data_IF_990462794220
#
_entry.id   IF_990462794220
#
_cell.length_a   1.000
_cell.length_b   1.000
_cell.length_c   1.000
_cell.angle_alpha   90.00
_cell.angle_beta   90.00
_cell.angle_gamma   90.00
#
_symmetry.space_group_name_H-M   'P 1'
#
loop_
_entity.id
_entity.type
_entity.pdbx_description
1 polymer ?
#
# COMPACT_ATOMS: atom_id res chain seq x y z
N UNK A 1 -20.48 4.19 18.76
CA UNK A 1 -20.19 4.08 19.11
C UNK A 1 -20.59 3.50 20.94
N UNK A 2 -20.38 2.19 21.25
CA UNK A 2 -20.47 1.49 22.57
C UNK A 2 -19.05 1.83 23.37
N UNK A 3 -19.86 2.06 24.82
CA UNK A 3 -18.67 2.26 25.37
C UNK A 3 -17.90 1.27 25.57
N UNK A 4 -17.80 0.00 25.21
CA UNK A 4 -17.00 -1.25 25.37
C UNK A 4 -15.96 -1.17 24.63
N UNK A 5 -15.73 -0.64 23.31
CA UNK A 5 -14.55 -0.52 22.77
C UNK A 5 -13.64 0.26 23.17
N UNK A 6 -14.05 1.48 23.81
CA UNK A 6 -13.50 2.25 24.25
C UNK A 6 -13.06 1.76 25.65
N UNK A 7 -13.64 1.28 26.47
CA UNK A 7 -12.98 0.34 27.40
C UNK A 7 -11.85 -0.51 27.37
N UNK A 8 -11.77 -1.25 25.79
CA UNK A 8 -10.83 -2.51 25.29
C UNK A 8 -9.24 -1.92 25.11
N UNK A 9 -9.60 -0.50 24.49
CA UNK A 9 -8.62 0.58 23.73
C UNK A 9 -8.41 1.29 25.56
N UNK A 10 -8.85 1.86 26.19
CA UNK A 10 -8.10 1.99 27.52
C UNK A 10 -7.56 1.57 28.24
N UNK A 11 -8.03 -0.02 28.27
CA UNK A 11 -7.26 -1.30 29.39
C UNK A 11 -5.65 -1.31 27.88
N UNK A 12 -5.60 -1.79 26.99
CA UNK A 12 -4.71 -1.61 26.15
C UNK A 12 -3.70 -0.02 26.38
N UNK A 13 -4.00 0.81 26.52
CA UNK A 13 -3.11 2.06 26.57
C UNK A 13 -2.73 1.99 28.23
N UNK A 14 -3.37 1.69 28.95
CA UNK A 14 -3.16 1.35 30.75
C UNK A 14 -1.83 0.35 30.45
N UNK A 15 -1.76 -0.95 29.76
CA UNK A 15 -0.87 -1.78 29.71
C UNK A 15 0.72 -0.92 29.46
N UNK A 16 0.91 -0.42 28.45
CA UNK A 16 1.56 0.75 27.99
C UNK A 16 2.03 1.53 29.03
N UNK A 17 1.17 2.59 29.59
CA UNK A 17 1.05 3.73 30.69
C UNK A 17 0.61 3.29 31.63
N UNK A 18 1.57 2.05 32.73
CA UNK A 18 0.51 2.23 33.92
C UNK A 18 0.69 3.22 34.49
N UNK A 19 -0.80 3.55 35.05
CA UNK A 19 -0.93 4.72 35.66
C UNK A 19 -1.59 6.14 35.38
N UNK A 20 -1.09 6.30 33.74
CA UNK A 20 -1.43 7.31 32.93
C UNK A 20 -3.29 7.63 33.08
N UNK A 21 -3.56 8.82 33.16
CA UNK A 21 -4.56 8.68 32.78
C UNK A 21 -5.17 9.85 31.28
N UNK A 22 -6.38 8.77 30.78
CA UNK A 22 -6.31 9.31 29.17
C UNK A 22 -7.64 10.14 29.11
N UNK A 23 -7.76 11.26 27.83
CA UNK A 23 -8.74 12.54 27.57
C UNK A 23 -8.20 12.53 26.21
N UNK A 24 -9.46 13.10 26.34
CA UNK A 24 -10.12 13.17 24.56
C UNK A 24 -10.95 11.89 23.55
N UNK A 25 -11.21 12.17 22.40
CA UNK A 25 -12.06 11.60 22.44
C UNK A 25 -11.72 10.70 20.77
N UNK A 26 -12.01 9.37 20.03
CA UNK A 26 -11.89 8.77 19.12
C UNK A 26 -11.94 9.49 17.94
N UNK A 27 -10.46 9.69 17.15
CA UNK A 27 -9.64 8.77 16.98
C UNK A 27 -8.48 9.39 17.94
N UNK A 28 -8.47 10.16 18.72
CA UNK A 28 -7.29 10.59 19.15
C UNK A 28 -7.46 10.80 20.49
N UNK A 29 -6.48 10.16 21.45
CA UNK A 29 -6.08 10.07 22.30
C UNK A 29 -5.45 10.63 23.46
N UNK A 30 -5.04 11.10 24.45
CA UNK A 30 -4.17 12.18 24.97
C UNK A 30 -3.66 11.93 26.75
N UNK A 31 -2.73 11.40 26.65
CA UNK A 31 -2.24 10.81 28.07
C UNK A 31 -1.81 11.66 28.62
N UNK A 32 -1.50 11.58 30.29
CA UNK A 32 -1.18 12.31 31.04
C UNK A 32 0.68 13.09 31.48
N UNK A 33 0.28 12.03 30.48
CA UNK A 33 1.93 12.21 30.09
C UNK A 33 2.44 12.67 28.63
N UNK A 34 1.30 13.54 28.29
CA UNK A 34 1.15 14.73 27.31
C UNK A 34 1.57 13.60 25.82
N UNK A 35 1.44 12.39 25.61
CA UNK A 35 1.56 11.68 24.47
C UNK A 35 0.41 12.16 23.83
N UNK A 36 0.30 11.63 22.55
CA UNK A 36 -0.82 11.22 21.76
C UNK A 36 -1.01 9.75 21.00
N UNK A 37 -2.23 9.33 20.97
CA UNK A 37 -2.75 8.09 20.55
C UNK A 37 -3.42 8.22 19.37
N UNK A 38 -3.45 7.77 18.37
CA UNK A 38 -4.46 7.21 17.67
C UNK A 38 -4.85 6.30 17.50
N UNK A 39 -6.25 5.80 17.37
CA UNK A 39 -6.63 4.78 17.55
C UNK A 39 -7.84 4.45 16.35
N UNK A 40 -7.25 3.62 15.59
CA UNK A 40 -8.81 3.03 14.90
C UNK A 40 -9.50 1.95 14.82
N UNK A 41 -10.57 1.94 14.57
CA UNK A 41 -11.22 0.85 15.17
C UNK A 41 -12.64 0.50 13.67
N UNK A 42 -12.35 -0.62 12.87
CA UNK A 42 -12.89 -1.23 12.02
C UNK A 42 -14.07 -2.05 12.79
N UNK A 43 -14.50 -2.57 11.55
CA UNK A 43 -15.97 -3.92 11.22
C UNK A 43 -14.98 -5.22 11.29
N UNK A 44 -15.84 -6.19 11.68
CA UNK A 44 -15.94 -7.79 11.38
C UNK A 44 -15.01 -8.23 9.97
N UNK A 45 -15.19 -7.25 8.92
CA UNK A 45 -15.05 -7.73 7.37
C UNK A 45 -13.41 -6.81 6.76
N UNK A 46 -12.74 -5.88 8.36
CA UNK A 46 -11.57 -4.94 7.72
C UNK A 46 -10.24 -5.87 8.80
N UNK A 47 -10.71 -6.84 9.27
CA UNK A 47 -10.01 -7.38 10.37
C UNK A 47 -8.98 -7.68 9.66
N UNK A 48 -8.55 -8.66 8.04
CA UNK A 48 -7.48 -8.85 7.63
C UNK A 48 -6.63 -7.52 7.58
N UNK A 49 -7.42 -6.60 6.96
CA UNK A 49 -6.64 -5.25 6.37
C UNK A 49 -5.66 -4.36 7.73
N UNK A 50 -6.32 -4.48 9.14
CA UNK A 50 -5.89 -4.19 10.47
C UNK A 50 -4.62 -4.65 10.96
N UNK A 51 -4.47 -6.41 10.63
CA UNK A 51 -3.48 -7.24 10.74
C UNK A 51 -2.44 -7.14 10.17
N UNK A 52 -2.38 -6.92 8.75
CA UNK A 52 -1.69 -6.53 7.32
C UNK A 52 -0.67 -5.22 7.89
N UNK A 53 -1.95 -3.90 8.16
CA UNK A 53 -1.31 -2.67 8.63
C UNK A 53 -0.50 -2.52 9.98
N UNK A 54 -0.60 -3.64 10.88
CA UNK A 54 0.34 -3.79 11.92
C UNK A 54 1.14 -3.94 11.67
N UNK A 55 1.55 -5.32 10.89
CA UNK A 55 2.31 -5.70 10.86
C UNK A 55 3.45 -4.96 9.33
N UNK A 56 2.90 -4.13 9.03
CA UNK A 56 3.40 -2.89 7.82
C UNK A 56 3.85 -1.99 8.61
N UNK A 57 3.46 -1.95 9.66
CA UNK A 57 3.74 -0.34 10.34
C UNK A 57 4.77 -0.84 11.25
N UNK A 58 4.88 -2.07 11.98
CA UNK A 58 5.99 -2.40 12.83
C UNK A 58 7.38 -3.03 11.86
N UNK A 59 7.29 -3.47 11.00
CA UNK A 59 8.23 -3.69 10.04
C UNK A 59 8.86 -2.58 9.40
N UNK A 60 8.06 -1.53 9.30
CA UNK A 60 8.76 0.19 8.75
C UNK A 60 9.53 0.61 9.70
N UNK A 61 8.91 0.31 10.84
CA UNK A 61 9.23 1.43 12.07
C UNK A 61 10.56 0.43 12.52
N UNK A 62 10.72 -0.57 12.46
CA UNK A 62 12.00 -1.21 12.69
C UNK A 62 13.14 -1.05 11.86
N UNK A 63 12.74 -0.75 10.52
CA UNK A 63 13.68 -0.62 9.76
C UNK A 63 13.81 1.06 9.52
N UNK A 64 13.17 2.15 9.70
CA UNK A 64 13.12 3.43 10.14
C UNK A 64 12.09 4.28 11.23
N UNK A 65 12.89 4.14 12.54
CA UNK A 65 11.94 4.42 13.29
C UNK A 65 11.90 5.94 13.05
N UNK A 66 10.67 5.96 13.36
CA UNK A 66 10.22 8.04 13.49
C UNK A 66 10.02 8.33 12.00
N UNK A 67 9.81 7.64 11.15
CA UNK A 67 9.12 7.81 9.77
C UNK A 67 7.64 7.58 9.46
N UNK A 68 7.47 6.53 10.47
CA UNK A 68 6.08 5.89 10.69
C UNK A 68 5.40 5.84 11.90
N UNK A 69 4.25 5.68 12.34
CA UNK A 69 3.31 5.77 13.65
C UNK A 69 4.18 4.18 14.51
N UNK A 70 4.33 4.35 15.23
CA UNK A 70 4.74 3.17 16.38
C UNK A 70 3.65 2.70 16.60
N UNK A 71 3.30 1.36 16.82
CA UNK A 71 1.94 0.76 16.91
C UNK A 71 2.03 -0.24 17.95
N UNK A 72 1.48 0.67 18.95
CA UNK A 72 2.06 0.73 20.30
C UNK A 72 1.35 -0.77 20.46
N UNK A 73 -0.49 -1.52 20.40
CA UNK A 73 -1.12 -2.45 20.92
C UNK A 73 -2.17 -2.19 19.46
N UNK A 74 -2.15 -3.63 18.62
CA UNK A 74 -3.27 -4.43 17.98
C UNK A 74 -4.55 -5.12 18.06
N UNK A 75 -5.00 -5.96 18.13
CA UNK A 75 -6.06 -6.58 18.26
C UNK A 75 -7.56 -6.58 17.68
N UNK A 76 -8.21 -7.84 18.17
CA UNK A 76 -9.50 -7.45 18.22
C UNK A 76 -10.62 -7.53 19.01
N UNK A 77 -11.40 -6.46 18.73
CA UNK A 77 -12.44 -6.99 20.06
C UNK A 77 -13.62 -7.54 19.62
N UNK A 78 -14.07 -8.52 20.98
CA UNK A 78 -15.08 -9.45 20.54
C UNK A 78 -15.81 -8.86 19.92
N UNK A 79 -16.19 -10.01 18.57
CA UNK A 79 -17.55 -9.43 17.86
C UNK A 79 -18.07 -11.22 17.33
N UNK A 80 -19.59 -10.97 16.53
CA UNK A 80 -20.56 -12.31 16.46
C UNK A 80 -19.86 -12.67 14.84
N UNK A 81 -19.21 -13.33 14.71
CA UNK A 81 -19.55 -14.14 13.39
C UNK A 81 -19.68 -14.17 12.16
N UNK A 82 -21.06 -14.20 12.55
CA UNK A 82 -22.20 -13.75 11.98
C UNK A 82 -23.02 -12.67 11.07
N UNK A 83 -21.22 -11.82 11.90
CA UNK A 83 -21.56 -10.62 11.39
C UNK A 83 -20.81 -9.88 10.41
N UNK A 84 -19.73 -10.77 10.07
CA UNK A 84 -18.74 -10.95 8.83
C UNK A 84 -19.14 -10.68 7.64
N UNK A 85 -19.38 -10.05 6.67
CA UNK A 85 -19.52 -10.41 5.37
C UNK A 85 -17.87 -10.44 5.05
N UNK A 86 -17.46 -10.55 3.89
CA UNK A 86 -16.45 -10.83 3.27
C UNK A 86 -16.23 -9.11 3.24
N UNK A 87 -15.11 -8.92 2.85
CA UNK A 87 -14.59 -7.07 2.94
C UNK A 87 -14.15 -6.68 1.67
N UNK A 88 -14.56 -5.12 1.81
CA UNK A 88 -14.52 -5.07 0.49
C UNK A 88 -13.19 -4.22 0.18
N UNK A 89 -12.26 -4.81 0.84
CA UNK A 89 -10.76 -5.11 0.33
C UNK A 89 -10.22 -5.80 -0.88
N UNK A 90 -9.14 -5.41 -1.56
CA UNK A 90 -8.38 -6.46 -2.52
C UNK A 90 -7.34 -7.21 -1.36
N UNK A 91 -7.69 -8.47 -1.43
CA UNK A 91 -6.69 -9.42 -0.86
C UNK A 91 -5.61 -10.07 -2.02
N UNK A 92 -4.28 -9.97 -1.86
CA UNK A 92 -3.37 -9.84 -2.96
C UNK A 92 -2.38 -11.36 -2.37
N UNK A 93 -2.13 -12.18 -3.61
CA UNK A 93 -1.01 -13.06 -2.77
C UNK A 93 0.68 -12.35 -2.36
N UNK A 94 0.68 -12.48 -1.42
CA UNK A 94 2.18 -11.62 -0.59
C UNK A 94 2.82 -13.15 -0.38
N UNK A 95 3.55 -13.86 -1.29
CA UNK A 95 3.95 -15.29 -0.55
C UNK A 95 5.26 -14.92 -0.41
N UNK A 96 6.52 -16.27 -0.20
CA UNK A 96 7.97 -15.78 -0.56
C UNK A 96 7.81 -16.57 -2.13
N UNK A 97 9.01 -15.52 -2.80
CA UNK A 97 8.87 -15.87 -4.14
C UNK A 97 10.65 -16.01 -4.26
N UNK A 98 11.50 -16.67 -5.56
CA UNK A 98 12.52 -16.25 -5.19
C UNK A 98 13.17 -15.43 -6.13
N UNK A 99 12.39 -14.62 -7.04
CA UNK A 99 12.76 -13.84 -7.96
C UNK A 99 11.86 -12.58 -7.59
N UNK A 100 11.87 -11.44 -7.90
CA UNK A 100 10.78 -10.24 -8.11
C UNK A 100 10.28 -10.24 -9.20
N UNK A 101 10.85 -10.73 -10.39
CA UNK A 101 9.40 -11.21 -11.46
C UNK A 101 8.54 -11.69 -11.08
N UNK A 102 8.53 -13.02 -10.22
CA UNK A 102 7.68 -14.07 -9.99
C UNK A 102 6.68 -13.46 -9.03
N UNK A 103 7.26 -12.70 -7.91
CA UNK A 103 6.41 -11.78 -7.30
C UNK A 103 5.97 -10.92 -7.55
N UNK A 104 6.29 -9.93 -8.87
CA UNK A 104 5.81 -8.95 -9.41
C UNK A 104 4.57 -9.53 -10.91
N UNK A 105 4.38 -10.57 -11.17
CA UNK A 105 4.53 -11.59 -12.04
C UNK A 105 2.62 -12.00 -11.49
N UNK A 106 2.85 -12.31 -10.12
CA UNK A 106 1.96 -12.36 -9.10
C UNK A 106 0.85 -10.94 -8.87
N UNK A 107 1.32 -10.34 -8.55
CA UNK A 107 0.86 -9.18 -8.16
C UNK A 107 -0.06 -8.63 -9.18
N UNK A 108 0.44 -8.84 -10.93
CA UNK A 108 -0.44 -8.33 -11.71
C UNK A 108 -1.28 -9.63 -12.18
N UNK A 109 -1.05 -10.85 -11.85
CA UNK A 109 -2.51 -11.49 -12.17
C UNK A 109 -3.46 -11.56 -11.60
N UNK A 110 -3.35 -11.41 -9.98
CA UNK A 110 -4.32 -11.16 -8.99
C UNK A 110 -5.46 -10.02 -9.59
N UNK A 111 -4.70 -8.63 -10.02
CA UNK A 111 -5.54 -7.97 -10.38
C UNK A 111 -5.80 -8.04 -11.93
N UNK A 112 -5.40 -8.63 -12.54
CA UNK A 112 -6.20 -9.09 -13.57
C UNK A 112 -7.31 -9.94 -13.58
N UNK A 113 -7.21 -11.01 -12.84
CA UNK A 113 -8.20 -12.19 -12.42
C UNK A 113 -9.62 -11.05 -11.75
N UNK A 114 -9.44 -10.22 -10.61
CA UNK A 114 -10.30 -9.67 -10.27
C UNK A 114 -11.01 -8.32 -11.07
N UNK A 115 -10.53 -8.12 -11.89
CA UNK A 115 -10.70 -7.06 -13.27
C UNK A 115 -11.43 -8.13 -14.09
N UNK A 116 -11.29 -9.32 -14.10
CA UNK A 116 -11.91 -9.96 -14.97
C UNK A 116 -13.19 -10.93 -14.25
N UNK A 117 -13.27 -11.31 -13.48
CA UNK A 117 -14.51 -11.50 -12.41
C UNK A 117 -15.66 -10.26 -11.91
N UNK A 118 -15.50 -8.80 -12.16
CA UNK A 118 -15.77 -8.08 -12.41
C UNK A 118 -16.71 -7.82 -13.36
N UNK A 119 -16.24 -8.87 -14.57
CA UNK A 119 -16.75 -8.83 -15.56
C UNK A 119 -16.51 -7.80 -16.95
N UNK A 120 -15.81 -7.24 -16.53
CA UNK A 120 -15.47 -5.36 -17.35
C UNK A 120 -14.45 -5.93 -18.18
N UNK A 121 -13.68 -4.58 -18.95
CA UNK A 121 -12.11 -4.64 -19.44
C UNK A 121 -11.86 -5.62 -20.35
N UNK A 122 -12.39 -6.73 -21.34
CA UNK A 122 -11.91 -8.10 -21.62
C UNK A 122 -10.95 -7.57 -22.78
N UNK A 123 -10.10 -6.72 -23.36
CA UNK A 123 -9.22 -6.23 -24.14
C UNK A 123 -8.22 -5.77 -23.12
N UNK A 124 -8.68 -5.07 -22.57
CA UNK A 124 -7.49 -4.37 -21.70
C UNK A 124 -6.84 -5.61 -20.33
N UNK A 125 -7.74 -6.67 -19.96
CA UNK A 125 -7.09 -8.23 -19.38
C UNK A 125 -6.37 -8.83 -20.10
N UNK A 126 -6.81 -8.91 -21.56
CA UNK A 126 -5.95 -9.46 -22.73
C UNK A 126 -4.41 -8.89 -22.84
N UNK A 127 -4.60 -7.70 -23.07
CA UNK A 127 -2.91 -6.54 -22.97
C UNK A 127 -2.39 -7.18 -21.92
N UNK A 128 -3.26 -6.72 -20.76
CA UNK A 128 -2.25 -6.62 -19.37
C UNK A 128 -1.79 -8.16 -19.30
N UNK A 129 -2.08 -9.49 -19.30
CA UNK A 129 -1.69 -10.61 -19.68
C UNK A 129 -0.51 -10.42 -20.86
N UNK A 130 -0.85 -10.04 -21.91
CA UNK A 130 0.73 -9.80 -22.68
C UNK A 130 1.57 -8.92 -22.27
N UNK A 131 1.42 -7.61 -20.92
CA UNK A 131 2.23 -7.49 -20.46
C UNK A 131 3.13 -7.91 -19.26
N UNK A 132 2.50 -9.17 -18.85
CA UNK A 132 2.43 -9.64 -18.05
C UNK A 132 3.41 -10.92 -18.44
N UNK A 133 2.76 -11.62 -19.53
CA UNK A 133 4.11 -12.47 -20.13
C UNK A 133 5.22 -12.15 -20.99
N UNK A 134 5.47 -10.82 -21.52
CA UNK A 134 6.47 -10.26 -22.44
C UNK A 134 7.50 -9.23 -21.77
N UNK A 135 6.68 -8.27 -20.88
CA UNK A 135 7.01 -6.55 -20.52
C UNK A 135 7.68 -7.12 -19.05
N UNK A 136 7.05 -8.18 -17.96
CA UNK A 136 7.60 -8.43 -16.95
C UNK A 136 8.97 -8.96 -16.87
N UNK A 137 9.18 -9.94 -17.46
CA UNK A 137 10.50 -10.43 -17.64
C UNK A 137 11.49 -9.95 -18.24
N UNK A 138 11.48 -9.15 -19.34
CA UNK A 138 12.23 -8.13 -20.17
C UNK A 138 12.71 -6.68 -19.02
N UNK A 139 11.69 -6.66 -18.14
CA UNK A 139 12.14 -5.39 -17.19
C UNK A 139 12.60 -6.09 -15.94
N UNK A 140 12.66 -7.08 -15.26
CA UNK A 140 12.79 -7.80 -14.50
C UNK A 140 13.30 -9.02 -13.75
N UNK A 141 13.43 -9.97 -15.39
CA UNK A 141 13.85 -11.37 -15.06
C UNK A 141 15.23 -11.26 -14.95
N UNK A 142 16.73 -10.17 -15.18
CA UNK A 142 17.59 -10.12 -14.89
C UNK A 142 18.04 -9.42 -13.51
N UNK A 143 17.27 -9.35 -12.34
CA UNK A 143 17.23 -7.90 -11.54
C UNK A 143 17.68 -8.84 -10.13
N UNK A 144 19.00 -8.82 -9.81
CA UNK A 144 19.55 -9.06 -8.61
C UNK A 144 19.69 -8.03 -7.88
N UNK A 145 18.21 -8.00 -7.22
CA UNK A 145 17.40 -7.49 -6.06
C UNK A 145 18.16 -7.49 -4.57
N UNK A 146 18.44 -6.18 -4.18
CA UNK A 146 18.25 -7.25 -2.40
C UNK A 146 16.82 -6.23 -2.08
N UNK A 147 15.89 -7.03 -0.99
CA UNK A 147 14.55 -6.54 -0.99
C UNK A 147 14.94 -5.45 0.30
N UNK A 148 13.94 -4.22 -0.49
CA UNK A 148 13.66 -3.31 0.43
C UNK A 148 12.10 -3.60 1.32
N UNK A 149 12.17 -2.60 2.18
CA UNK A 149 9.96 -2.39 2.39
C UNK A 149 9.93 -1.29 1.71
N UNK A 150 8.94 -1.45 1.19
CA UNK A 150 8.15 -0.11 0.83
C UNK A 150 6.96 0.05 1.30
N UNK A 151 6.30 0.83 1.89
CA UNK A 151 5.39 1.93 2.05
C UNK A 151 4.75 0.61 1.08
N UNK A 152 4.35 0.82 -0.14
CA UNK A 152 3.56 0.06 -1.13
C UNK A 152 2.15 1.05 -1.22
N UNK A 153 1.72 1.89 -0.86
CA UNK A 153 0.48 2.88 -1.07
C UNK A 153 0.98 3.97 -0.51
N UNK A 154 2.27 4.50 -1.21
CA UNK A 154 3.10 6.12 -0.82
C UNK A 154 2.54 7.25 -2.23
N UNK A 155 1.03 7.78 -1.56
CA UNK A 155 0.59 9.29 -2.20
C UNK A 155 0.53 10.32 -1.22
N UNK A 156 0.40 11.41 -1.34
CA UNK A 156 -0.07 12.45 -0.65
C UNK A 156 -0.63 12.64 0.43
N UNK A 157 -2.16 11.64 0.19
CA UNK A 157 -2.75 11.51 1.63
C UNK A 157 -2.70 10.66 2.56
N UNK A 158 -1.59 9.69 2.09
CA UNK A 158 -0.83 9.01 3.20
C UNK A 158 0.48 9.38 3.42
N UNK A 159 0.81 10.70 3.40
CA UNK A 159 2.19 11.63 4.02
C UNK A 159 1.84 12.55 5.08
N UNK A 160 2.81 12.95 5.47
CA UNK A 160 2.37 14.26 6.52
C UNK A 160 3.64 15.11 6.74
N UNK A 161 3.51 15.85 7.67
CA UNK A 161 4.41 16.78 8.49
C UNK A 161 4.18 16.51 9.76
N UNK A 162 4.79 15.93 10.67
CA UNK A 162 5.04 16.20 12.07
C UNK A 162 5.36 17.28 12.96
N UNK A 163 4.53 18.01 13.49
CA UNK A 163 4.25 19.57 13.32
C UNK A 163 5.46 19.52 14.96
N UNK A 164 5.94 19.08 15.62
CA UNK A 164 7.07 19.17 16.63
C UNK A 164 8.55 19.29 16.12
N UNK A 165 8.72 18.66 14.86
CA UNK A 165 9.91 18.20 14.36
C UNK A 165 9.60 18.74 12.85
N UNK A 166 8.94 19.25 12.75
CA UNK A 166 9.27 19.67 10.40
C UNK A 166 9.52 18.58 9.93
N UNK A 167 9.49 17.36 10.16
CA UNK A 167 9.90 15.62 9.72
C UNK A 167 8.81 15.22 8.49
N UNK A 168 9.47 14.41 7.71
CA UNK A 168 8.22 14.17 7.30
C UNK A 168 7.65 12.52 7.50
N UNK A 169 6.77 12.17 7.16
CA UNK A 169 6.10 11.47 8.44
C UNK A 169 4.85 10.28 7.07
N UNK A 170 5.15 9.13 7.63
CA UNK A 170 3.87 8.32 6.10
C UNK A 170 3.02 7.24 7.19
N UNK A 171 2.10 7.18 6.76
CA UNK A 171 0.58 6.12 7.40
C UNK A 171 -0.18 5.30 6.64
N UNK A 172 -1.01 4.69 6.61
CA UNK A 172 -1.70 3.18 6.37
C UNK A 172 -1.01 2.68 5.61
N UNK A 173 -0.10 2.09 5.19
CA UNK A 173 1.09 0.70 4.43
C UNK A 173 0.41 -0.19 4.50
N UNK A 174 0.73 -0.64 2.83
CA UNK A 174 0.41 -1.51 2.31
C UNK A 174 1.66 -2.50 2.11
N UNK A 175 2.59 -2.39 2.87
CA UNK A 175 3.88 -2.98 2.83
C UNK A 175 4.15 -4.23 2.31
N UNK A 176 5.25 -4.66 1.85
CA UNK A 176 5.65 -6.36 1.55
C UNK A 176 7.12 -6.31 1.14
N UNK A 177 7.81 -6.97 1.23
CA UNK A 177 9.42 -7.55 0.55
C UNK A 177 9.29 -7.42 -0.53
N UNK A 178 10.03 -6.16 -1.40
CA UNK A 178 10.09 -5.89 -2.65
C UNK A 178 11.02 -5.39 -3.18
N UNK A 179 11.25 -5.17 -4.54
CA UNK A 179 12.21 -3.96 -5.20
C UNK A 179 11.81 -2.61 -4.60
N UNK A 180 13.07 -1.83 -4.26
CA UNK A 180 13.10 -0.21 -4.04
C UNK A 180 12.34 0.43 -4.88
N UNK A 181 12.61 0.66 -6.40
CA UNK A 181 12.23 0.95 -7.05
C UNK A 181 10.20 1.16 -6.78
N UNK A 182 9.86 0.08 -6.74
CA UNK A 182 8.58 -0.16 -7.01
C UNK A 182 7.53 1.02 -6.44
N UNK A 183 8.14 1.39 -4.99
CA UNK A 183 7.07 3.04 -4.67
C UNK A 183 7.38 4.02 -5.20
N UNK A 184 8.24 3.76 -6.59
CA UNK A 184 7.93 5.34 -7.29
C UNK A 184 6.99 4.92 -8.26
N UNK A 185 6.21 4.15 -8.57
CA UNK A 185 4.74 3.60 -9.02
C UNK A 185 3.48 4.70 -8.75
N UNK A 186 3.75 4.87 -7.29
CA UNK A 186 2.75 6.53 -6.74
C UNK A 186 3.41 7.95 -6.98
N UNK A 187 4.79 7.71 -6.57
CA UNK A 187 5.22 8.50 -5.93
C UNK A 187 5.36 9.59 -7.39
N UNK A 188 5.56 8.91 -8.62
CA UNK A 188 5.72 9.73 -9.71
C UNK A 188 3.98 10.23 -10.70
N UNK A 189 3.23 9.51 -10.00
CA UNK A 189 1.83 9.98 -10.62
C UNK A 189 0.39 9.73 -9.76
N UNK A 190 0.74 10.78 -9.15
CA UNK A 190 -0.56 11.07 -7.93
C UNK A 190 -1.84 11.24 -8.43
N UNK A 191 -2.97 11.22 -7.61
CA UNK A 191 -4.10 11.13 -8.08
C UNK A 191 -4.06 12.76 -8.63
N UNK A 192 -5.05 13.05 -9.80
CA UNK A 192 -5.47 13.64 -10.56
C UNK A 192 -5.36 15.29 -9.74
N UNK A 193 -6.08 15.72 -8.41
CA UNK A 193 -5.52 16.35 -8.00
C UNK A 193 -4.74 16.48 -6.55
N UNK A 194 -3.81 15.82 -6.85
CA UNK A 194 -2.67 15.72 -5.54
C UNK A 194 -1.46 16.29 -6.33
N UNK A 195 -0.45 17.11 -5.36
CA UNK A 195 0.95 17.20 -5.32
C UNK A 195 1.54 16.37 -5.66
N UNK A 196 2.81 16.37 -6.51
CA UNK A 196 3.82 14.88 -6.35
C UNK A 196 4.60 15.08 -5.36
N UNK A 197 4.87 14.28 -4.28
CA UNK A 197 6.15 14.36 -3.51
C UNK A 197 6.88 14.03 -4.39
N UNK A 198 8.28 15.11 -4.14
CA UNK A 198 9.48 15.49 -4.72
C UNK A 198 10.46 14.29 -4.55
N UNK A 199 11.34 13.71 -5.50
CA UNK A 199 12.10 12.88 -5.21
C UNK A 199 12.79 13.48 -4.80
N UNK A 200 12.62 14.84 -4.40
CA UNK A 200 14.60 15.30 -2.94
C UNK A 200 13.68 15.22 -1.93
N UNK A 201 12.27 14.55 -1.30
CA UNK A 201 11.77 15.20 0.07
C UNK A 201 11.98 13.71 0.69
N UNK A 202 11.59 12.64 0.23
CA UNK A 202 11.87 11.37 0.59
C UNK A 202 13.23 10.95 1.27
N UNK A 203 14.36 11.82 0.20
CA UNK A 203 15.70 11.42 0.54
C UNK A 203 16.27 9.99 -0.06
N UNK A 204 15.53 9.01 -1.07
CA UNK A 204 15.37 7.72 -1.21
C UNK A 204 15.06 7.99 -2.79
N UNK A 205 15.94 8.03 -3.89
CA UNK A 205 15.80 7.07 -4.99
C UNK A 205 16.95 7.27 -5.15
N UNK A 206 17.40 5.77 -6.03
CA UNK A 206 18.74 5.15 -6.42
C UNK A 206 18.65 5.72 -7.80
N UNK A 207 20.08 5.57 -8.45
CA UNK A 207 20.60 6.08 -9.51
C UNK A 207 19.26 5.59 -10.48
N UNK A 208 19.12 6.43 -11.86
CA UNK A 208 18.14 6.63 -13.09
C UNK A 208 17.25 5.40 -13.09
N UNK A 209 16.31 5.53 -12.31
CA UNK A 209 15.50 4.13 -12.67
C UNK A 209 14.83 4.00 -14.37
N UNK A 210 15.00 2.96 -14.97
CA UNK A 210 14.65 2.84 -16.21
C UNK A 210 13.37 3.40 -16.57
N UNK A 211 12.82 3.91 -17.49
CA UNK A 211 11.94 4.48 -17.76
C UNK A 211 10.65 3.36 -17.66
N UNK A 212 10.91 2.34 -18.63
CA UNK A 212 9.75 1.26 -19.05
C UNK A 212 9.21 0.91 -17.23
N UNK A 213 10.56 0.28 -16.92
CA UNK A 213 10.49 0.52 -14.90
C UNK A 213 9.16 1.17 -14.16
N UNK A 214 9.31 2.00 -14.41
CA UNK A 214 8.37 3.25 -13.93
C UNK A 214 7.08 2.97 -14.16
N UNK A 215 7.14 2.95 -15.74
CA UNK A 215 5.85 3.22 -16.65
C UNK A 215 4.94 1.57 -16.14
N UNK A 216 5.99 0.23 -15.74
CA UNK A 216 5.61 -1.01 -14.90
C UNK A 216 4.90 -0.89 -13.34
N UNK A 217 5.77 0.04 -12.98
CA UNK A 217 4.90 0.00 -11.29
C UNK A 217 4.09 0.75 -11.88
N UNK A 218 3.83 1.86 -12.24
CA UNK A 218 2.64 2.74 -12.32
C UNK A 218 1.77 2.49 -13.01
N UNK A 219 1.69 1.13 -13.77
CA UNK A 219 0.79 0.44 -14.67
C UNK A 219 -0.13 -0.87 -13.30
N UNK A 220 0.81 -1.16 -12.18
CA UNK A 220 0.25 -1.61 -11.04
C UNK A 220 -0.68 -1.24 -10.06
N UNK A 221 -0.75 0.22 -10.04
CA UNK A 221 -1.21 1.33 -9.07
C UNK A 221 -2.08 1.29 -10.13
N UNK A 222 -2.38 1.67 -11.51
CA UNK A 222 -3.54 1.79 -12.22
C UNK A 222 -4.39 0.83 -12.42
N UNK A 223 -3.96 -0.15 -12.25
CA UNK A 223 -4.64 -2.11 -12.53
C UNK A 223 -5.15 -1.92 -10.76
N UNK A 224 -4.60 -1.26 -9.74
CA UNK A 224 -5.08 -2.00 -8.57
C UNK A 224 -6.48 -0.82 -8.53
N UNK A 225 -6.43 0.76 -8.72
CA UNK A 225 -7.30 1.83 -8.50
C UNK A 225 -8.16 1.34 -9.32
N UNK A 226 -8.39 0.80 -10.84
CA UNK A 226 -9.36 0.00 -11.69
C UNK A 226 -10.24 -0.94 -10.91
N UNK A 227 -9.48 -1.99 -10.28
CA UNK A 227 -10.47 -3.02 -9.45
C UNK A 227 -11.13 -2.15 -8.35
N UNK A 228 -10.41 -1.68 -7.45
CA UNK A 228 -10.86 -0.63 -6.23
C UNK A 228 -12.17 0.31 -6.48
N UNK A 229 -11.82 0.88 -7.12
CA UNK A 229 -12.69 2.07 -7.84
C UNK A 229 -14.13 1.96 -8.74
N UNK A 230 -12.87 1.30 -9.88
CA UNK A 230 -14.42 1.27 -11.04
C UNK A 230 -14.39 2.68 -11.99
N UNK A 231 -13.50 3.46 -11.48
CA UNK A 231 -13.54 4.69 -12.20
C UNK A 231 -12.96 4.79 -13.83
N UNK A 232 -14.01 5.23 -14.85
CA UNK A 232 -13.61 5.57 -16.34
C UNK A 232 -11.64 5.95 -16.57
N UNK A 233 -11.19 7.50 -15.58
CA UNK A 233 -10.22 7.55 -15.55
C UNK A 233 -8.72 6.55 -15.51
N UNK A 234 -9.15 5.65 -14.18
CA UNK A 234 -8.61 4.78 -13.95
C UNK A 234 -7.76 3.46 -15.48
N UNK A 235 -9.36 3.50 -15.84
CA UNK A 235 -9.42 2.64 -16.64
C UNK A 235 -8.66 3.04 -18.47
N UNK A 236 -8.91 4.15 -18.39
CA UNK A 236 -7.57 4.68 -20.04
C UNK A 236 -6.43 5.05 -18.96
N UNK A 237 -6.13 5.30 -18.30
CA UNK A 237 -4.87 5.63 -18.06
C UNK A 237 -3.93 3.89 -17.30
N UNK A 238 -5.36 3.26 -17.50
CA UNK A 238 -4.54 1.45 -17.61
C UNK A 238 -4.18 1.32 -18.82
N UNK A 239 -5.49 1.71 -19.57
CA UNK A 239 -4.83 1.25 -21.09
C UNK A 239 -4.28 1.69 -22.06
N UNK A 240 -3.49 3.09 -21.85
CA UNK A 240 -2.75 4.05 -22.12
C UNK A 240 -1.50 3.30 -21.80
N UNK A 241 -1.24 3.31 -20.37
CA UNK A 241 0.07 2.18 -20.02
C UNK A 241 0.42 0.69 -20.44
N UNK A 242 -0.59 0.21 -20.64
CA UNK A 242 -0.37 -1.39 -21.40
C UNK A 242 -0.14 -0.95 -22.51
N UNK A 243 -0.93 -0.67 -23.22
CA UNK A 243 -0.48 0.03 -24.88
C UNK A 243 1.02 0.54 -24.83
N UNK A 244 1.36 1.19 -24.22
CA UNK A 244 2.70 2.34 -23.97
C UNK A 244 4.17 0.85 -23.70
N UNK A 245 3.48 -0.08 -23.32
CA UNK A 245 4.70 -0.78 -22.49
C UNK A 245 4.90 -1.90 -23.44
N UNK A 246 3.63 -2.28 -24.15
CA UNK A 246 3.90 -3.39 -25.48
C UNK A 246 4.18 -2.51 -26.71
N UNK A 247 4.17 -1.22 -27.05
CA UNK A 247 4.86 -0.87 -28.04
C UNK A 247 6.01 -0.49 -27.82
N UNK A 248 6.34 -0.43 -26.29
CA UNK A 248 7.97 -0.34 -25.87
C UNK A 248 8.62 -1.79 -26.31
N UNK A 249 7.90 -3.14 -25.45
CA UNK A 249 8.41 -4.35 -25.83
C UNK A 249 8.67 -4.67 -27.57
N UNK A 250 7.52 -3.89 -28.73
CA UNK A 250 8.07 -4.26 -29.93
C UNK A 250 9.03 -3.59 -30.67
N UNK A 251 9.36 -2.47 -30.03
CA UNK A 251 10.96 -1.90 -30.56
C UNK A 251 11.97 -2.24 -29.40
N UNK A 252 11.77 -2.71 -29.06
CA UNK A 252 13.42 -3.41 -28.03
C UNK A 252 13.66 -5.20 -29.13
N UNK A 253 12.98 -5.53 -29.87
CA UNK A 253 12.77 -6.70 -30.15
C UNK A 253 12.84 -6.47 -31.52
N UNK A 254 13.82 -5.60 -32.42
CA UNK A 254 13.79 -5.29 -33.56
C UNK A 254 14.98 -4.85 -33.73
#
# INVERSE_FOLDING_TARGET
>A
MTSRSLHVVLQKLQDEEPGAVFTGCLPVLRSSLERLYFVMIGSPCEVEQYVTEDQSLRAMYAAAPGFVPKTVASGMLAYNKSEASDGNGISMRNGRYETWEECFSVKIEDLLQLLREQGGHADLVRKGEDVRRGVVPALLGELDIKPAIPHGDLWSGNAGTDSATGRPFIFDPSSYYGHNEAECGLVHNPPEHDQPIHRTDVGWVSEVILPGRADLYELFHHLNHLVVFGRRGYAWSTEKKTDALLEWMNSERR
#
